data_IF_712797819061
#
_entry.id   IF_712797819061
#
_cell.length_a   1.000
_cell.length_b   1.000
_cell.length_c   1.000
_cell.angle_alpha   90.00
_cell.angle_beta   90.00
_cell.angle_gamma   90.00
#
_symmetry.space_group_name_H-M   'P 1'
#
loop_
_entity.id
_entity.type
_entity.pdbx_description
1 polymer ?
#
# COMPACT_ATOMS: atom_id res chain seq x y z
N UNK A 1 8.89 6.61 16.63
CA UNK A 1 8.46 5.75 16.89
C UNK A 1 8.95 4.86 16.36
N UNK A 2 8.48 3.52 16.98
CA UNK A 2 9.45 2.47 17.38
C UNK A 2 8.16 0.98 16.48
N UNK A 3 8.90 0.25 16.13
CA UNK A 3 8.28 -0.65 15.05
C UNK A 3 8.47 -2.05 14.88
N UNK A 4 8.04 -3.05 15.41
CA UNK A 4 8.35 -4.38 14.84
C UNK A 4 8.58 -4.41 13.14
N UNK A 5 7.70 -4.07 12.48
CA UNK A 5 7.45 -4.15 10.95
C UNK A 5 6.46 -2.95 10.39
N UNK A 6 6.98 -2.25 9.58
CA UNK A 6 6.62 -1.72 8.72
C UNK A 6 5.87 -1.64 7.48
N UNK A 7 5.02 -1.63 6.35
CA UNK A 7 4.41 -1.53 5.32
C UNK A 7 4.75 0.15 4.36
N UNK A 8 5.29 -0.06 3.65
CA UNK A 8 5.28 1.01 2.97
C UNK A 8 4.28 0.88 1.20
N UNK A 9 3.15 1.42 1.74
CA UNK A 9 2.61 1.00 0.66
C UNK A 9 1.11 0.44 0.78
N UNK A 10 -0.11 0.64 1.08
CA UNK A 10 -1.22 0.32 1.43
C UNK A 10 -2.17 0.04 0.13
N UNK A 11 -1.99 -0.39 -1.05
CA UNK A 11 -2.34 -1.39 -1.81
C UNK A 11 -2.45 -2.96 -1.52
N UNK A 12 -2.72 -3.60 -2.75
CA UNK A 12 -3.06 -4.96 -2.23
C UNK A 12 -2.24 -5.85 -1.63
N UNK A 13 -1.15 -5.55 -1.74
CA UNK A 13 0.37 -5.75 -1.37
C UNK A 13 0.42 -6.02 -0.02
N UNK A 14 0.68 -4.57 -0.26
CA UNK A 14 0.59 -3.82 1.62
C UNK A 14 -0.28 -4.72 2.65
N UNK A 15 -1.70 -4.89 2.00
CA UNK A 15 -2.89 -5.11 2.82
C UNK A 15 -2.59 -6.40 3.07
N UNK A 16 -2.47 -7.51 2.07
CA UNK A 16 -2.45 -8.70 2.27
C UNK A 16 -0.97 -9.23 2.98
N UNK A 17 0.24 -8.48 2.80
CA UNK A 17 1.37 -8.40 3.95
C UNK A 17 1.31 -8.49 5.47
N UNK A 18 0.15 -7.04 5.72
CA UNK A 18 0.10 -7.07 6.91
C UNK A 18 -1.09 -7.67 7.66
N UNK A 19 -1.91 -8.32 7.05
CA UNK A 19 -2.92 -9.80 7.43
C UNK A 19 -1.70 -10.92 7.84
N UNK A 20 -1.38 -10.71 6.48
CA UNK A 20 -0.50 -12.76 6.58
C UNK A 20 0.90 -11.98 7.94
N UNK A 21 1.41 -10.89 8.25
CA UNK A 21 2.57 -10.82 9.44
C UNK A 21 1.45 -10.62 10.29
N UNK A 22 0.41 -10.26 10.38
CA UNK A 22 -0.12 -10.27 12.12
C UNK A 22 -0.50 -11.56 12.15
N UNK A 23 -1.34 -12.75 11.34
CA UNK A 23 -1.47 -14.27 11.50
C UNK A 23 -0.27 -14.45 12.02
N UNK A 24 0.60 -14.57 11.51
CA UNK A 24 1.94 -14.77 11.76
C UNK A 24 2.74 -14.24 13.11
N UNK A 25 1.54 -13.75 13.77
CA UNK A 25 2.27 -13.34 14.94
C UNK A 25 3.02 -11.97 15.86
N UNK A 26 2.80 -10.79 14.32
CA UNK A 26 3.67 -10.09 14.19
C UNK A 26 2.40 -8.87 14.61
N UNK A 27 2.76 -8.55 15.60
CA UNK A 27 1.46 -7.74 16.29
C UNK A 27 1.29 -5.82 16.33
N UNK A 28 3.48 -5.58 16.11
CA UNK A 28 3.76 -4.13 16.48
C UNK A 28 4.01 -3.99 15.00
N UNK A 29 2.91 -3.79 14.18
CA UNK A 29 2.99 -3.55 12.79
C UNK A 29 2.31 -2.06 12.65
N UNK A 30 2.78 -1.18 11.23
CA UNK A 30 1.81 -0.52 10.75
C UNK A 30 2.21 -0.11 9.39
N UNK A 31 0.70 0.56 8.13
CA UNK A 31 0.89 0.55 7.16
C UNK A 31 0.70 2.14 6.78
N UNK A 32 2.17 2.46 6.30
CA UNK A 32 1.92 3.66 5.78
C UNK A 32 1.38 3.73 4.10
N UNK A 33 0.82 4.79 4.33
CA UNK A 33 -0.12 4.96 2.81
C UNK A 33 -0.12 6.32 2.56
N UNK A 34 0.35 6.97 1.53
CA UNK A 34 0.04 8.15 0.61
C UNK A 34 -0.86 8.94 0.16
N UNK A 35 -1.69 7.77 -0.09
CA UNK A 35 -3.51 8.46 -0.18
C UNK A 35 -4.27 8.20 0.47
N UNK A 36 -5.24 8.99 0.19
CA UNK A 36 -5.88 9.02 1.40
C UNK A 36 -7.19 7.64 1.97
N UNK A 37 -6.79 6.79 1.01
CA UNK A 37 -7.16 5.54 1.77
C UNK A 37 -6.68 4.51 1.11
N UNK A 38 -6.66 3.46 1.68
CA UNK A 38 -6.36 1.98 1.77
C UNK A 38 -6.92 1.89 0.10
N UNK A 39 -6.20 0.74 -0.64
CA UNK A 39 -6.24 0.16 -2.03
C UNK A 39 -5.48 0.22 -2.47
N UNK A 40 -5.06 1.39 -2.67
CA UNK A 40 -3.90 1.48 -4.46
C UNK A 40 -4.13 1.83 -5.28
N UNK A 41 -4.18 1.00 -6.32
CA UNK A 41 -4.17 1.37 -7.98
C UNK A 41 -5.92 0.16 -8.38
N UNK A 42 -6.42 -0.70 -6.87
CA UNK A 42 -7.59 -1.17 -6.93
C UNK A 42 -8.54 -0.50 -7.09
N UNK A 43 -8.40 0.94 -6.48
CA UNK A 43 -9.69 1.51 -6.69
C UNK A 43 -10.22 2.32 -7.48
N UNK A 44 -9.09 2.42 -8.30
CA UNK A 44 -9.18 2.36 -9.79
C UNK A 44 -9.46 1.88 -10.80
N UNK A 45 -10.00 0.03 -10.42
CA UNK A 45 -9.80 -0.98 -11.23
C UNK A 45 -11.15 -1.09 -10.92
N UNK A 46 -12.60 -0.76 -12.10
CA UNK A 46 -13.86 -0.53 -11.60
C UNK A 46 -14.41 -1.67 -12.20
N UNK A 47 -13.76 -2.67 -13.46
CA UNK A 47 -13.71 -4.02 -14.02
C UNK A 47 -13.77 -4.76 -13.14
N UNK A 48 -14.42 -5.85 -13.53
CA UNK A 48 -14.95 -7.39 -12.74
C UNK A 48 -13.54 -8.04 -12.82
N UNK A 49 -13.33 -9.10 -12.16
CA UNK A 49 -12.38 -9.86 -12.97
C UNK A 49 -11.50 -10.27 -11.25
N UNK A 50 -11.94 -9.24 -9.97
CA UNK A 50 -11.10 -9.65 -9.03
C UNK A 50 -11.99 -10.48 -8.05
N UNK A 51 -11.08 -11.52 -6.58
CA UNK A 51 -11.58 -12.03 -5.95
C UNK A 51 -12.10 -13.80 -6.14
N UNK A 52 -11.73 -14.23 -7.54
CA UNK A 52 -12.76 -15.24 -7.95
C UNK A 52 -11.64 -16.34 -7.60
N UNK A 53 -10.83 -16.42 -7.09
CA UNK A 53 -9.79 -17.52 -6.40
C UNK A 53 -9.27 -17.65 -4.88
N UNK A 54 -9.72 -16.27 -4.23
CA UNK A 54 -9.64 -15.82 -3.16
C UNK A 54 -10.77 -15.81 -2.58
N UNK A 55 -12.03 -15.28 -2.59
CA UNK A 55 -13.31 -15.24 -1.90
C UNK A 55 -14.29 -16.19 -2.86
N UNK A 56 -13.82 -16.82 -3.75
CA UNK A 56 -14.94 -17.28 -4.80
C UNK A 56 -16.19 -16.65 -5.12
N UNK A 57 -15.37 -15.06 -5.34
CA UNK A 57 -16.69 -14.54 -5.40
C UNK A 57 -16.15 -13.38 -6.99
N UNK A 58 -16.47 -13.05 -8.03
CA UNK A 58 -16.39 -11.68 -9.05
C UNK A 58 -16.84 -10.95 -8.86
N UNK A 59 -15.55 -10.07 -8.35
CA UNK A 59 -15.80 -8.71 -7.20
C UNK A 59 -14.71 -7.68 -8.62
N UNK A 60 -15.43 -6.12 -8.01
CA UNK A 60 -14.53 -4.81 -8.61
C UNK A 60 -13.11 -5.18 -8.28
N UNK A 61 -12.52 -3.83 -8.44
CA UNK A 61 -11.36 -3.94 -7.67
C UNK A 61 -11.97 -3.07 -6.48
N UNK A 62 -12.42 -2.22 -6.33
CA UNK A 62 -12.99 -1.46 -5.18
C UNK A 62 -13.99 -2.56 -3.96
N UNK A 63 -14.71 -3.16 -4.83
CA UNK A 63 -15.05 -4.11 -4.02
C UNK A 63 -13.90 -5.16 -3.29
N UNK A 64 -13.24 -5.71 -3.80
CA UNK A 64 -11.99 -6.85 -3.73
C UNK A 64 -10.94 -5.71 -2.31
N UNK A 65 -10.77 -4.30 -2.69
CA UNK A 65 -9.85 -3.52 -1.46
C UNK A 65 -10.78 -3.58 -0.88
N UNK A 66 -12.15 -3.78 -0.26
CA UNK A 66 -12.74 -3.21 0.25
C UNK A 66 -12.39 -4.30 1.65
N UNK A 67 -12.76 -5.51 0.97
CA UNK A 67 -13.15 -6.90 1.90
C UNK A 67 -11.53 -7.25 2.90
N UNK A 68 -10.36 -6.93 2.09
CA UNK A 68 -9.08 -6.31 2.50
C UNK A 68 -9.14 -5.40 3.65
N UNK A 69 -9.90 -4.02 3.33
CA UNK A 69 -9.93 -2.94 4.66
C UNK A 69 -10.60 -3.39 5.71
N UNK A 70 -11.91 -4.48 5.48
CA UNK A 70 -12.52 -4.39 6.99
C UNK A 70 -11.36 -5.13 7.25
N UNK A 71 -10.36 -6.15 6.85
CA UNK A 71 -10.21 -7.38 8.01
C UNK A 71 -9.00 -6.53 8.61
N UNK A 72 -8.13 -5.47 7.93
CA UNK A 72 -7.29 -4.37 8.31
C UNK A 72 -8.18 -3.70 9.85
N UNK A 73 -9.22 -2.94 9.50
CA UNK A 73 -9.96 -2.44 10.45
C UNK A 73 -10.91 -3.70 11.43
N UNK A 74 -10.99 -4.53 11.76
CA UNK A 74 -11.43 -5.90 12.62
C UNK A 74 -10.32 -6.08 13.15
N UNK A 75 -8.91 -6.50 12.44
CA UNK A 75 -8.36 -6.55 13.54
C UNK A 75 -7.32 -5.32 14.23
N UNK A 76 -7.75 -4.21 14.13
CA UNK A 76 -7.42 -2.75 14.31
C UNK A 76 -5.92 -2.36 14.32
N UNK A 77 -5.37 -2.99 12.63
CA UNK A 77 -4.20 -2.81 12.26
C UNK A 77 -3.82 -1.51 12.12
N UNK A 78 -3.28 -0.53 12.60
CA UNK A 78 -2.70 0.46 12.39
C UNK A 78 -2.35 0.92 11.20
N UNK A 79 -2.68 1.93 10.62
CA UNK A 79 -2.21 2.40 9.38
C UNK A 79 -2.24 4.27 8.94
N UNK A 80 -1.25 4.86 8.55
CA UNK A 80 -1.34 6.12 8.45
C UNK A 80 -1.57 6.49 7.02
N UNK A 81 -2.72 7.12 6.64
CA UNK A 81 -3.15 7.97 5.28
C UNK A 81 -2.33 9.11 5.40
N UNK A 82 -3.01 9.95 3.87
CA UNK A 82 -1.89 10.99 3.55
C UNK A 82 -0.35 11.36 4.06
N UNK A 83 0.44 9.86 4.42
CA UNK A 83 2.05 9.93 4.59
C UNK A 83 2.61 9.21 3.71
N UNK A 84 3.91 10.48 3.18
CA UNK A 84 4.52 10.08 2.56
C UNK A 84 5.77 10.00 2.59
N UNK A 85 6.40 8.55 2.86
CA UNK A 85 7.69 8.33 2.72
C UNK A 85 8.92 9.01 2.00
N UNK A 86 9.34 9.82 2.38
CA UNK A 86 10.67 10.99 1.92
C UNK A 86 11.80 10.45 1.88
N UNK A 87 12.38 9.64 2.81
CA UNK A 87 13.51 8.61 2.98
C UNK A 87 13.46 7.92 3.63
N UNK A 88 14.70 7.11 3.18
CA UNK A 88 14.61 5.09 4.26
C UNK A 88 16.19 5.12 4.27
N UNK A 89 16.29 5.15 5.15
CA UNK A 89 17.84 4.91 5.60
C UNK A 89 18.28 3.67 6.69
N UNK A 90 19.02 2.52 6.69
CA UNK A 90 19.02 1.64 7.54
C UNK A 90 18.02 1.24 8.61
N UNK A 91 16.98 1.05 8.23
CA UNK A 91 15.69 0.99 8.50
C UNK A 91 15.18 1.83 9.47
N UNK A 92 15.69 3.56 9.40
CA UNK A 92 14.91 4.39 10.04
C UNK A 92 13.96 4.70 8.43
N UNK A 93 12.59 5.25 8.79
CA UNK A 93 12.10 5.52 7.89
C UNK A 93 11.59 6.99 7.65
N UNK A 94 12.03 7.84 7.02
CA UNK A 94 11.63 9.49 6.98
C UNK A 94 10.35 9.55 6.89
N UNK A 95 9.09 10.11 7.14
CA UNK A 95 7.83 10.12 6.76
C UNK A 95 7.02 11.17 6.84
N UNK A 96 6.72 12.64 6.30
CA UNK A 96 5.50 13.46 6.35
C UNK A 96 4.48 13.53 6.20
N UNK A 97 3.46 14.02 6.59
CA UNK A 97 1.99 14.04 6.71
C UNK A 97 1.51 15.67 6.82
N UNK A 98 0.29 15.76 6.63
CA UNK A 98 -0.35 17.58 6.89
C UNK A 98 -0.48 17.94 8.53
N UNK A 99 -0.87 16.95 9.14
CA UNK A 99 -0.74 16.94 10.62
C UNK A 99 0.42 17.05 11.62
N UNK A 100 1.21 16.04 10.99
CA UNK A 100 2.69 15.78 12.02
C UNK A 100 3.94 16.57 11.59
N UNK A 101 3.85 17.29 10.27
CA UNK A 101 5.04 17.30 9.34
C UNK A 101 5.96 15.97 9.52
N UNK A 102 6.87 16.06 9.43
CA UNK A 102 8.16 15.40 9.47
C UNK A 102 8.22 14.37 9.97
N UNK A 103 8.30 13.60 10.68
CA UNK A 103 8.61 12.59 11.57
C UNK A 103 9.33 11.31 11.33
N UNK A 104 10.36 10.51 11.82
CA UNK A 104 10.69 9.26 11.67
C UNK A 104 10.54 8.00 12.48
N UNK A 105 10.26 6.76 11.88
CA UNK A 105 9.81 5.73 12.33
C UNK A 105 11.25 4.52 12.40
N UNK A 106 11.57 3.90 13.10
CA UNK A 106 12.47 2.90 13.42
C UNK A 106 11.68 1.69 13.36
N UNK A 107 12.03 0.76 12.77
CA UNK A 107 11.65 -0.14 12.36
C UNK A 107 12.59 -1.77 12.54
N UNK A 108 12.22 -3.19 13.13
CA UNK A 108 13.30 -4.06 12.71
C UNK A 108 12.76 -4.36 11.25
N UNK A 109 11.70 -4.47 10.81
CA UNK A 109 11.97 -5.10 9.78
C UNK A 109 10.93 -4.15 8.87
N UNK A 110 11.03 -3.80 7.19
CA UNK A 110 9.90 -3.49 6.43
C UNK A 110 10.08 -3.92 5.11
N UNK A 111 8.89 -4.26 5.20
CA UNK A 111 8.02 -4.08 3.57
C UNK A 111 7.39 -2.93 2.67
N UNK A 112 8.42 -3.13 1.79
CA UNK A 112 8.36 -1.96 -0.10
C UNK A 112 6.97 -2.78 -0.47
N UNK A 113 5.96 -2.27 -0.49
CA UNK A 113 4.47 -2.73 -1.24
C UNK A 113 4.10 -1.19 -2.20
N UNK A 114 4.97 -0.71 -2.32
CA UNK A 114 4.74 1.15 -3.04
C UNK A 114 3.88 1.08 -4.68
N UNK A 115 3.76 -0.70 -4.95
CA UNK A 115 3.49 -0.59 -6.34
C UNK A 115 4.47 -0.15 -7.58
N UNK A 116 4.23 -0.13 -8.40
CA UNK A 116 4.64 0.29 -9.87
C UNK A 116 4.13 1.24 -10.49
N UNK A 117 4.42 2.43 -11.25
CA UNK A 117 4.12 3.32 -12.08
C UNK A 117 4.50 3.09 -13.78
N UNK A 118 3.59 3.48 -14.52
CA UNK A 118 3.92 2.94 -16.06
C UNK A 118 4.94 4.10 -16.27
N UNK A 119 5.82 3.41 -17.45
CA UNK A 119 6.95 4.55 -18.52
C UNK A 119 6.34 5.12 -19.37
N UNK A 120 5.87 6.55 -19.44
CA UNK A 120 5.52 6.99 -19.65
C UNK A 120 5.89 7.28 -21.50
N UNK A 121 5.65 7.41 -22.73
CA UNK A 121 6.05 7.47 -23.69
C UNK A 121 7.11 8.52 -23.65
N UNK A 122 7.21 9.77 -23.18
CA UNK A 122 8.22 10.77 -22.85
C UNK A 122 9.34 10.30 -22.25
N UNK A 123 9.42 9.79 -21.34
CA UNK A 123 10.22 9.43 -20.04
C UNK A 123 11.30 8.16 -21.08
N UNK A 124 10.69 7.58 -21.97
CA UNK A 124 11.79 6.52 -22.78
C UNK A 124 12.14 6.94 -24.09
N UNK A 125 11.93 8.52 -24.18
CA UNK A 125 11.76 9.00 -25.87
C UNK A 125 11.57 7.99 -27.09
N UNK A 126 9.94 7.45 -26.75
CA UNK A 126 10.09 6.61 -27.89
C UNK A 126 9.17 7.52 -28.86
N UNK A 127 9.50 7.47 -30.38
CA UNK A 127 8.36 8.42 -31.11
C UNK A 127 7.01 7.74 -31.25
N UNK A 128 5.83 8.53 -31.55
CA UNK A 128 5.02 7.15 -31.75
C UNK A 128 3.60 8.29 -30.88
N UNK A 129 2.39 7.60 -31.27
CA UNK A 129 1.24 8.03 -30.27
C UNK A 129 1.17 8.12 -28.68
N UNK A 130 0.77 8.54 -27.98
CA UNK A 130 0.95 8.55 -26.46
C UNK A 130 -0.42 7.31 -25.99
N UNK A 131 0.49 6.11 -25.84
CA UNK A 131 -0.49 5.06 -25.15
C UNK A 131 -0.39 5.38 -23.74
N UNK A 132 -1.50 4.56 -22.86
CA UNK A 132 -1.00 4.58 -21.47
C UNK A 132 -0.13 4.01 -20.72
N UNK A 133 0.68 2.86 -20.93
CA UNK A 133 1.79 2.70 -20.60
C UNK A 133 2.56 1.59 -21.66
N UNK A 134 3.93 1.31 -20.97
CA UNK A 134 4.95 0.61 -22.07
C UNK A 134 4.89 -0.48 -21.26
#
# INVERSE_FOLDING_TARGET
MNKDLVIIGGGPAGMAAALGAYEAGVKDLIIIERDECLGGILNQCIHNGFGLHTFNEELTGPEYAERYRRQIDELKIPYLLNTVVIDLNDKVITAMNGTSGTFMIHAKAIILAMGCRERSRGALNIPGYRQSGI
#
